data_IF_132385640527
#
_entry.id   IF_132385640527
#
_cell.length_a   1.000
_cell.length_b   1.000
_cell.length_c   1.000
_cell.angle_alpha   90.00
_cell.angle_beta   90.00
_cell.angle_gamma   90.00
#
_symmetry.space_group_name_H-M   'P 1'
#
loop_
_entity.id
_entity.type
_entity.pdbx_description
1 polymer ?
#
# COMPACT_ATOMS: atom_id res chain seq x y z
N UNK A 1 12.00 20.75 14.39
CA UNK A 1 11.40 19.37 14.64
C UNK A 1 11.05 19.10 12.82
N UNK A 2 11.50 18.29 12.40
CA UNK A 2 10.40 17.70 10.77
C UNK A 2 9.24 17.24 11.32
N UNK A 3 8.46 17.84 10.37
CA UNK A 3 6.78 17.20 10.66
C UNK A 3 7.06 16.21 9.31
N UNK A 4 5.78 14.99 9.94
CA UNK A 4 5.52 14.21 9.02
C UNK A 4 4.05 13.39 8.95
N UNK A 5 3.52 13.19 7.99
CA UNK A 5 2.48 12.50 7.92
C UNK A 5 1.90 10.70 7.68
N UNK A 6 1.75 10.09 8.28
CA UNK A 6 1.95 8.57 8.29
C UNK A 6 0.47 8.33 7.82
N UNK A 7 0.74 7.23 6.81
CA UNK A 7 0.01 6.62 5.81
C UNK A 7 -0.11 5.01 6.00
N UNK A 8 -1.19 4.51 6.45
CA UNK A 8 -1.01 3.44 6.51
C UNK A 8 -2.08 2.29 5.71
N UNK A 9 -1.92 1.16 5.14
CA UNK A 9 -3.05 0.81 4.57
C UNK A 9 -2.81 -0.98 4.82
N UNK A 10 -4.22 -1.23 4.92
CA UNK A 10 -4.79 -3.37 4.96
C UNK A 10 -5.54 -3.01 3.39
N UNK A 11 -5.72 -4.16 2.77
CA UNK A 11 -6.22 -4.80 1.55
C UNK A 11 -7.43 -5.17 1.71
N UNK A 12 -7.90 -5.91 3.23
CA UNK A 12 -9.47 -6.48 3.63
C UNK A 12 -9.56 -5.66 4.65
N UNK A 13 -10.87 -5.62 5.04
CA UNK A 13 -11.43 -5.18 5.92
C UNK A 13 -11.40 -6.31 7.49
N UNK A 14 -11.19 -7.70 7.11
CA UNK A 14 -10.79 -8.48 7.93
C UNK A 14 -9.70 -8.62 8.39
N UNK A 15 -8.74 -7.84 7.45
CA UNK A 15 -6.86 -7.83 7.98
C UNK A 15 -7.29 -6.74 8.91
N UNK A 16 -8.01 -5.62 8.73
CA UNK A 16 -8.09 -4.81 9.53
C UNK A 16 -8.91 -4.91 11.20
N UNK A 17 -9.55 -5.89 10.66
CA UNK A 17 -10.02 -6.37 11.84
C UNK A 17 -8.88 -7.37 12.98
N UNK A 18 -7.99 -7.91 13.04
CA UNK A 18 -6.93 -8.40 13.16
C UNK A 18 -5.69 -7.61 14.04
N UNK A 19 -6.07 -6.01 13.24
CA UNK A 19 -5.25 -5.10 13.78
C UNK A 19 -3.42 -5.48 12.91
N UNK A 20 -2.80 -6.94 13.46
CA UNK A 20 -1.64 -7.03 13.35
C UNK A 20 -0.60 -6.27 12.25
N UNK A 21 -1.29 -6.67 11.17
CA UNK A 21 -0.27 -5.50 10.07
C UNK A 21 -0.67 -3.88 9.87
N UNK A 22 -1.69 -3.30 10.72
CA UNK A 22 -1.76 -2.21 10.84
C UNK A 22 -0.73 -1.86 12.33
N UNK A 23 -0.96 -2.27 13.37
CA UNK A 23 0.30 -2.09 14.08
C UNK A 23 1.46 -2.55 13.84
N UNK A 24 2.11 -3.25 13.05
CA UNK A 24 3.51 -3.56 12.61
C UNK A 24 3.54 -2.42 11.82
N UNK A 25 3.10 -1.58 10.92
CA UNK A 25 3.29 -0.93 10.17
C UNK A 25 3.36 0.81 11.14
N UNK A 26 2.35 1.19 11.90
CA UNK A 26 2.67 1.94 12.64
C UNK A 26 3.56 1.43 13.86
N UNK A 27 4.24 0.91 14.62
CA UNK A 27 5.29 1.02 15.32
C UNK A 27 6.71 0.92 14.30
N UNK A 28 6.91 0.33 12.63
CA UNK A 28 7.75 0.27 12.22
C UNK A 28 7.81 2.34 11.68
N UNK A 29 6.99 3.09 11.33
CA UNK A 29 6.75 4.56 10.97
C UNK A 29 7.07 5.27 12.46
N UNK A 30 6.94 4.50 13.49
CA UNK A 30 7.16 5.09 14.95
C UNK A 30 8.19 4.94 15.35
N UNK A 31 8.98 4.12 15.09
CA UNK A 31 10.33 4.05 15.43
C UNK A 31 11.31 4.55 14.40
N UNK A 32 11.18 4.76 12.96
CA UNK A 32 11.36 5.82 12.12
C UNK A 32 11.26 6.99 12.46
N UNK A 33 10.47 7.53 12.85
CA UNK A 33 10.25 8.55 13.25
C UNK A 33 11.67 9.73 14.09
N UNK A 34 10.83 8.36 15.26
CA UNK A 34 12.20 8.89 16.51
C UNK A 34 13.15 8.93 16.48
N UNK A 35 13.69 7.61 15.33
CA UNK A 35 15.39 8.07 14.80
C UNK A 35 15.55 8.80 14.05
N UNK A 36 14.83 9.64 13.15
CA UNK A 36 15.13 10.89 12.41
C UNK A 36 14.66 12.04 12.84
N UNK A 37 14.17 12.09 14.03
CA UNK A 37 13.67 13.13 15.03
C UNK A 37 12.10 14.14 14.05
N UNK A 38 11.34 13.06 13.25
CA UNK A 38 10.20 13.26 12.77
C UNK A 38 8.79 13.57 14.03
N UNK A 39 8.53 14.72 13.87
CA UNK A 39 6.87 14.16 14.62
C UNK A 39 6.15 14.70 13.77
N UNK A 40 5.15 13.33 13.98
CA UNK A 40 3.85 12.70 13.46
C UNK A 40 2.77 13.52 14.05
N UNK A 41 2.21 14.40 12.85
CA UNK A 41 0.85 15.59 12.90
C UNK A 41 -0.21 14.77 12.41
N UNK A 42 -0.31 13.70 11.52
CA UNK A 42 -1.54 13.08 11.53
C UNK A 42 -1.30 11.62 10.70
N UNK A 43 -2.11 10.47 11.22
CA UNK A 43 -1.89 9.56 10.47
C UNK A 43 -3.69 9.43 9.59
N UNK A 44 -2.88 8.71 8.53
CA UNK A 44 -4.33 8.24 7.66
C UNK A 44 -4.17 6.74 7.30
N UNK A 45 -5.21 5.92 7.44
CA UNK A 45 -5.59 4.95 7.67
C UNK A 45 -6.90 4.41 6.24
N UNK A 46 -6.13 3.46 5.46
CA UNK A 46 -7.14 3.30 4.45
C UNK A 46 -7.38 1.82 4.49
N UNK A 47 -7.81 1.34 4.08
CA UNK A 47 -8.51 -0.46 3.97
C UNK A 47 -9.35 -0.13 2.72
N UNK A 48 -8.52 -0.69 1.40
CA UNK A 48 -8.63 -0.60 0.08
C UNK A 48 -7.93 -1.12 -0.31
N UNK A 49 -7.72 -2.15 -1.53
CA UNK A 49 -6.66 -2.93 -1.99
C UNK A 49 -5.58 -2.26 -2.86
N UNK A 50 -4.54 -3.06 -2.98
CA UNK A 50 -3.21 -2.06 -3.65
C UNK A 50 -3.21 -2.09 -5.16
N UNK A 51 -4.75 -2.45 -6.16
CA UNK A 51 -4.29 -2.72 -7.17
C UNK A 51 -5.44 -1.89 -8.00
N UNK A 52 -4.71 -1.36 -9.02
CA UNK A 52 -5.74 -0.40 -10.09
C UNK A 52 -5.18 0.59 -10.29
N UNK A 53 -5.05 1.58 -11.41
CA UNK A 53 -4.41 3.00 -11.58
C UNK A 53 -5.49 3.80 -11.40
N UNK A 54 -6.62 3.87 -11.12
CA UNK A 54 -7.59 4.70 -10.06
C UNK A 54 -7.10 4.91 -8.55
N UNK A 55 -5.84 4.40 -8.37
CA UNK A 55 -5.43 4.52 -6.77
C UNK A 55 -5.62 6.14 -6.43
N UNK A 56 -6.13 6.73 -7.17
CA UNK A 56 -6.10 8.21 -6.18
C UNK A 56 -7.88 8.36 -5.84
N UNK A 57 -8.11 8.07 -7.01
CA UNK A 57 -10.31 7.89 -6.76
C UNK A 57 -10.88 6.82 -5.83
N UNK A 58 -9.96 6.28 -5.46
CA UNK A 58 -10.31 4.81 -5.03
C UNK A 58 -9.90 4.64 -3.26
N UNK A 59 -8.66 5.62 -3.48
CA UNK A 59 -8.30 5.95 -2.09
C UNK A 59 -7.96 7.32 -1.48
N UNK A 60 -9.36 7.89 -0.89
CA UNK A 60 -9.73 9.25 -0.59
C UNK A 60 -9.11 9.46 0.51
N UNK A 61 -8.31 8.44 1.56
CA UNK A 61 -7.33 8.42 2.79
C UNK A 61 -6.07 8.48 2.01
N UNK A 62 -5.33 8.59 1.14
CA UNK A 62 -3.92 8.38 0.29
C UNK A 62 -3.94 9.99 -0.13
N UNK A 63 -5.30 10.55 -0.33
CA UNK A 63 -5.65 12.42 -1.07
C UNK A 63 -5.15 12.92 -0.16
N UNK A 64 -5.91 12.40 1.15
CA UNK A 64 -5.95 13.62 1.99
C UNK A 64 -4.88 13.25 2.91
N UNK A 65 -4.06 12.60 3.08
CA UNK A 65 -2.43 12.57 3.65
C UNK A 65 -1.81 13.53 2.70
N UNK A 66 -1.45 13.22 1.27
CA UNK A 66 -0.87 14.16 0.11
C UNK A 66 -1.25 15.47 0.06
N UNK A 67 -2.57 15.66 1.02
CA UNK A 67 -2.82 17.05 0.86
C UNK A 67 -2.59 17.91 2.20
N UNK A 68 -2.71 17.04 3.21
CA UNK A 68 -2.18 17.64 4.34
C UNK A 68 -0.94 17.70 4.03
N UNK A 69 -0.21 17.12 4.09
CA UNK A 69 1.21 16.92 3.67
C UNK A 69 1.99 18.12 3.24
N UNK A 70 1.07 18.45 1.91
CA UNK A 70 1.83 19.80 0.99
C UNK A 70 0.88 20.64 2.31
N UNK A 71 -0.08 20.88 2.38
CA UNK A 71 -0.53 22.02 3.64
C UNK A 71 0.44 22.43 4.52
N UNK A 72 1.03 21.08 5.03
CA UNK A 72 1.97 21.40 6.28
C UNK A 72 3.44 21.77 6.06
N UNK A 73 4.19 21.40 4.84
CA UNK A 73 5.27 21.64 4.27
C UNK A 73 5.66 20.04 4.79
N UNK A 74 5.31 19.16 4.62
CA UNK A 74 5.92 17.99 5.22
C UNK A 74 5.87 16.64 4.57
N UNK A 75 6.31 15.66 4.60
CA UNK A 75 6.80 14.01 3.60
C UNK A 75 5.36 13.75 4.48
N UNK A 76 4.61 12.48 2.99
CA UNK A 76 4.09 11.62 3.61
C UNK A 76 5.22 10.26 4.07
N UNK A 77 5.34 9.77 5.57
CA UNK A 77 5.96 8.43 5.93
C UNK A 77 4.79 7.27 5.62
N UNK A 78 5.09 6.45 4.75
CA UNK A 78 5.11 5.17 4.49
C UNK A 78 6.29 3.61 5.23
N UNK A 79 5.30 2.81 5.79
CA UNK A 79 6.31 1.59 6.35
C UNK A 79 6.94 0.95 4.73
N UNK A 80 6.33 0.46 4.30
CA UNK A 80 6.66 0.31 3.03
C UNK A 80 6.48 0.49 1.72
N UNK A 81 6.77 0.20 0.66
CA UNK A 81 6.53 0.88 -0.71
C UNK A 81 5.46 0.40 -1.29
N UNK A 82 4.96 -0.76 -0.98
CA UNK A 82 3.96 -1.77 -1.41
C UNK A 82 2.46 -1.13 -0.81
N UNK A 83 2.43 -0.80 0.52
CA UNK A 83 1.79 0.18 0.83
C UNK A 83 1.06 1.33 0.39
N UNK A 84 2.08 2.05 -0.31
CA UNK A 84 1.90 3.46 -0.81
C UNK A 84 0.54 2.62 -2.26
N UNK A 85 1.79 2.00 -3.28
CA UNK A 85 1.35 1.30 -4.60
C UNK A 85 1.90 0.36 -4.68
N UNK A 86 1.83 -0.15 -5.64
CA UNK A 86 2.11 -1.17 -6.65
C UNK A 86 2.26 -1.32 -7.91
N UNK A 87 2.36 0.05 -7.94
CA UNK A 87 2.32 0.17 -9.54
C UNK A 87 3.06 1.60 -9.80
N UNK A 88 4.03 1.35 -10.53
CA UNK A 88 5.25 1.89 -11.04
C UNK A 88 4.55 3.26 -11.70
N UNK A 89 3.92 3.37 -11.83
CA UNK A 89 3.13 4.62 -13.04
C UNK A 89 3.02 5.68 -11.90
N UNK A 90 2.60 4.93 -10.66
CA UNK A 90 1.72 5.62 -9.66
C UNK A 90 2.94 6.42 -8.87
N UNK A 91 4.12 5.18 -8.25
CA UNK A 91 5.02 5.82 -7.50
C UNK A 91 5.78 6.81 -8.46
N UNK A 92 5.98 7.06 -9.98
CA UNK A 92 6.72 7.51 -10.75
C UNK A 92 6.02 9.18 -11.09
N UNK A 93 4.56 9.09 -10.90
CA UNK A 93 3.57 10.43 -10.81
C UNK A 93 3.86 11.18 -9.58
N UNK A 94 3.98 10.16 -8.50
CA UNK A 94 4.13 10.84 -6.94
C UNK A 94 5.64 11.55 -7.31
N UNK A 95 6.71 10.65 -7.57
CA UNK A 95 7.90 11.56 -7.84
C UNK A 95 7.62 12.89 -8.98
N UNK A 96 7.18 12.78 -10.14
CA UNK A 96 7.13 13.66 -10.68
C UNK A 96 6.51 15.20 -10.42
N UNK A 97 5.55 14.94 -9.41
CA UNK A 97 4.85 15.30 -8.72
C UNK A 97 5.66 16.55 -7.72
N UNK A 98 6.48 16.10 -7.16
CA UNK A 98 7.41 16.74 -6.12
C UNK A 98 7.09 16.19 -5.04
N UNK A 99 5.84 15.18 -4.90
CA UNK A 99 5.65 15.40 -3.45
C UNK A 99 6.57 14.80 -2.62
N UNK A 100 6.33 15.46 -1.07
CA UNK A 100 7.99 14.49 -0.58
C UNK A 100 7.23 13.21 0.29
N UNK A 101 7.81 12.10 0.03
CA UNK A 101 7.41 11.09 0.57
C UNK A 101 8.13 10.15 1.12
N UNK A 102 8.24 9.47 2.54
CA UNK A 102 9.28 8.99 2.87
C UNK A 102 8.75 7.71 2.97
N UNK A 103 9.87 6.31 2.78
CA UNK A 103 9.49 4.78 2.57
C UNK A 103 10.60 4.20 3.99
N UNK A 104 9.92 4.20 5.55
CA UNK A 104 10.71 4.13 6.35
C UNK A 104 11.61 2.48 6.10
N UNK A 105 11.32 1.44 5.66
CA UNK A 105 12.20 0.70 5.34
C UNK A 105 13.32 1.13 4.18
N UNK A 106 13.53 2.08 3.64
CA UNK A 106 14.55 2.37 2.49
C UNK A 106 15.28 3.90 3.34
N UNK A 107 14.67 3.72 4.45
CA UNK A 107 15.46 4.73 4.91
C UNK A 107 14.94 6.70 4.43
N UNK A 108 15.09 7.72 5.15
CA UNK A 108 14.88 9.17 4.81
C UNK A 108 15.39 9.96 3.15
N UNK A 109 16.81 9.53 3.35
CA UNK A 109 17.52 9.79 2.08
C UNK A 109 17.23 9.13 0.55
N UNK A 110 16.34 8.59 0.46
CA UNK A 110 16.32 7.67 -1.10
C UNK A 110 16.29 8.37 -1.93
N UNK A 111 17.20 8.54 -2.61
CA UNK A 111 17.84 9.20 -3.72
C UNK A 111 16.08 8.50 -5.01
N UNK A 112 15.71 9.67 -5.96
CA UNK A 112 14.51 9.34 -6.67
C UNK A 112 15.06 7.66 -7.76
N UNK A 113 15.95 7.87 -8.76
CA UNK A 113 16.76 6.71 -8.60
C UNK A 113 16.38 5.25 -8.10
N UNK A 114 16.65 5.06 -7.03
CA UNK A 114 16.51 4.46 -6.13
C UNK A 114 14.82 3.70 -5.91
N UNK A 115 14.55 4.63 -5.65
CA UNK A 115 12.94 4.53 -5.56
C UNK A 115 11.97 4.28 -6.89
N UNK A 116 12.50 4.19 -8.10
CA UNK A 116 12.28 3.90 -9.35
C UNK A 116 12.59 2.58 -9.39
N UNK A 117 13.62 2.04 -9.22
CA UNK A 117 14.12 0.55 -9.28
C UNK A 117 13.19 -0.45 -8.33
N UNK A 118 13.14 0.10 -6.98
CA UNK A 118 12.05 -0.58 -5.82
C UNK A 118 11.00 -0.63 -6.15
N UNK A 119 10.11 0.61 -6.95
CA UNK A 119 8.96 -0.08 -7.61
C UNK A 119 8.31 -0.77 -8.84
N UNK A 120 9.87 -0.64 -10.11
CA UNK A 120 10.39 -1.96 -10.96
C UNK A 120 10.41 -2.97 -10.18
N UNK A 121 10.99 -3.31 -9.32
CA UNK A 121 11.17 -5.01 -8.61
C UNK A 121 9.43 -5.20 -8.35
N UNK A 122 9.26 -4.31 -7.25
CA UNK A 122 7.89 -5.15 -6.83
C UNK A 122 6.60 -5.08 -7.07
N UNK A 123 6.71 -4.68 -8.61
CA UNK A 123 5.90 -4.94 -10.18
C UNK A 123 6.09 -5.84 -11.08
N UNK A 124 7.51 -6.53 -10.71
CA UNK A 124 7.93 -7.57 -11.30
C UNK A 124 7.38 -8.63 -10.14
N UNK A 125 7.75 -8.99 -9.10
CA UNK A 125 7.41 -9.82 -7.97
C UNK A 125 5.93 -10.20 -8.39
N UNK A 126 5.18 -9.10 -7.79
CA UNK A 126 3.79 -8.86 -8.06
C UNK A 126 3.36 -9.52 -9.45
N UNK A 127 3.50 -9.61 -10.73
CA UNK A 127 3.56 -9.76 -11.81
C UNK A 127 4.07 -11.53 -11.78
N UNK A 128 5.13 -12.34 -10.78
CA UNK A 128 5.69 -13.30 -10.95
C UNK A 128 4.50 -14.11 -10.36
N UNK A 129 3.98 -13.72 -9.10
CA UNK A 129 2.95 -14.13 -8.02
C UNK A 129 1.74 -14.50 -8.92
N UNK A 130 1.04 -13.25 -9.45
CA UNK A 130 -0.09 -13.18 -10.17
C UNK A 130 0.26 -14.62 -11.56
N UNK A 131 0.95 -14.83 -12.34
CA UNK A 131 1.54 -15.95 -13.16
C UNK A 131 1.62 -16.98 -12.43
N UNK A 132 2.34 -17.32 -11.52
CA UNK A 132 2.49 -18.34 -10.61
C UNK A 132 0.99 -19.27 -10.29
N UNK A 133 0.06 -18.19 -9.70
CA UNK A 133 -0.93 -18.40 -8.96
C UNK A 133 -2.21 -18.63 -10.30
N UNK A 134 -1.83 -18.15 -11.32
CA UNK A 134 -2.65 -18.93 -12.53
C UNK A 134 -2.23 -19.97 -13.11
N UNK A 135 -0.98 -20.23 -13.36
CA UNK A 135 -0.41 -21.39 -13.73
C UNK A 135 -0.90 -22.41 -12.89
N UNK A 136 -0.76 -22.59 -11.50
CA UNK A 136 -1.57 -23.32 -10.10
C UNK A 136 -2.88 -23.72 -10.56
N UNK A 137 -3.47 -22.59 -10.86
CA UNK A 137 -5.10 -23.06 -11.14
C UNK A 137 -5.38 -23.41 -12.50
N UNK A 138 -4.68 -24.06 -12.84
CA UNK A 138 -4.28 -23.78 -14.85
C UNK A 138 -4.26 -25.33 -14.77
N UNK A 139 -3.35 -25.64 -13.87
CA UNK A 139 -3.21 -26.91 -13.35
C UNK A 139 -4.03 -27.97 -12.95
N UNK A 140 -4.62 -27.28 -11.79
CA UNK A 140 -5.74 -28.02 -10.61
C UNK A 140 -6.78 -27.77 -11.86
N UNK A 141 -7.29 -26.97 -12.41
CA UNK A 141 -8.27 -27.07 -13.31
C UNK A 141 -8.70 -28.55 -14.33
N UNK A 142 -6.84 -28.66 -14.81
CA UNK A 142 -6.38 -29.79 -15.84
C UNK A 142 -7.06 -30.98 -15.11
N UNK A 143 -6.76 -31.12 -13.74
CA UNK A 143 -6.69 -32.22 -13.24
C UNK A 143 -8.20 -32.33 -12.84
N UNK A 144 -9.38 -31.76 -12.83
CA UNK A 144 -10.53 -31.89 -12.89
C UNK A 144 -11.19 -31.25 -12.00
N UNK A 145 -10.77 -30.67 -10.85
CA UNK A 145 -11.27 -29.88 -9.98
C UNK A 145 -11.68 -28.62 -10.18
N UNK A 146 -13.09 -28.70 -9.62
CA UNK A 146 -14.37 -27.60 -10.13
C UNK A 146 -13.60 -26.65 -9.47
N UNK A 147 -13.07 -25.22 -9.83
CA UNK A 147 -12.76 -24.32 -9.15
C UNK A 147 -14.06 -23.01 -9.03
N UNK A 148 -13.45 -22.25 -7.84
CA UNK A 148 -14.89 -21.27 -7.60
C UNK A 148 -15.12 -21.65 -5.94
N UNK A 149 -15.65 -21.16 -5.63
CA UNK A 149 -16.77 -21.62 -4.44
C UNK A 149 -18.05 -21.38 -4.86
N UNK A 150 -18.77 -22.83 -4.49
CA UNK A 150 -19.86 -22.97 -4.68
C UNK A 150 -21.02 -22.19 -4.55
N UNK A 151 -20.99 -21.26 -2.81
CA UNK A 151 -21.66 -20.72 -2.44
C UNK A 151 -21.53 -19.16 -2.56
N UNK A 152 -20.57 -18.41 -3.15
CA UNK A 152 -20.35 -17.47 -4.08
C UNK A 152 -22.00 -16.35 -4.00
N UNK A 153 -22.97 -16.96 -4.37
CA UNK A 153 -24.43 -16.09 -4.01
C UNK A 153 -24.77 -15.87 -2.56
N UNK A 154 -24.82 -17.15 -2.04
CA UNK A 154 -24.66 -17.10 -0.13
C UNK A 154 -24.04 -16.17 0.43
N UNK A 155 -22.44 -15.93 0.17
CA UNK A 155 -21.78 -15.21 0.97
C UNK A 155 -21.62 -13.78 0.24
N UNK A 156 -22.22 -13.41 -1.33
CA UNK A 156 -22.33 -12.09 -1.73
C UNK A 156 -23.40 -11.50 -0.51
N UNK A 157 -24.96 -12.30 -1.13
CA UNK A 157 -25.51 -12.12 0.20
C UNK A 157 -25.71 -11.68 1.68
N UNK A 158 -25.04 -12.67 2.29
CA UNK A 158 -24.44 -12.57 4.04
C UNK A 158 -23.51 -11.14 3.74
N UNK A 159 -22.63 -10.76 3.11
CA UNK A 159 -22.22 -9.42 2.81
C UNK A 159 -22.94 -8.10 2.70
N UNK A 160 -24.26 -8.19 2.37
CA UNK A 160 -25.01 -7.26 1.83
C UNK A 160 -25.96 -6.73 2.93
N UNK A 161 -26.25 -7.50 3.97
CA UNK A 161 -27.05 -7.50 5.20
C UNK A 161 -26.07 -7.42 6.08
#
# INVERSE_FOLDING_TARGET
MKRAVAYIRVSTAQQGKSGLGLEAQRVAIAKFNEAEGLELIAEFREVETGKGADALNKRPQLAAALSEAKRNDCAVVVAKLDRLSRDVAFISALMAKRTPFIVAELGADVSPFRLHIYAAVAEQECAMISQRTKDALAAVKARGVKLGNPQIRKAQKAAAE
#
